data_IF_013657167291
#
_entry.id   IF_013657167291
#
_cell.length_a   1.000
_cell.length_b   1.000
_cell.length_c   1.000
_cell.angle_alpha   90.00
_cell.angle_beta   90.00
_cell.angle_gamma   90.00
#
_symmetry.space_group_name_H-M   'P 1'
#
loop_
_entity.id
_entity.type
_entity.pdbx_description
1 polymer ?
#
# COMPACT_ATOMS: atom_id res chain seq x y z
N UNK A 1 36.60 10.54 -1.55
CA UNK A 1 35.83 9.47 -0.88
C UNK A 1 34.98 9.77 0.75
N UNK A 2 35.79 11.05 1.28
CA UNK A 2 35.40 11.59 2.61
C UNK A 2 34.50 12.39 2.61
N UNK A 3 33.91 13.33 1.81
CA UNK A 3 32.98 14.32 1.77
C UNK A 3 31.43 13.33 2.29
N UNK A 4 31.06 12.02 1.85
CA UNK A 4 29.98 12.04 1.66
C UNK A 4 29.92 10.94 3.23
N UNK A 5 30.51 11.11 4.21
CA UNK A 5 30.71 10.03 5.43
C UNK A 5 30.38 11.52 6.54
N UNK A 6 30.32 12.50 5.95
CA UNK A 6 30.34 14.23 6.84
C UNK A 6 29.09 14.18 6.89
N UNK A 7 28.51 14.45 5.51
CA UNK A 7 27.33 14.80 4.64
C UNK A 7 26.35 14.01 5.83
N UNK A 8 26.88 12.37 5.42
CA UNK A 8 25.53 11.39 6.68
C UNK A 8 26.03 11.96 7.78
N UNK A 9 27.01 12.08 8.90
CA UNK A 9 27.24 12.17 9.81
C UNK A 9 26.61 13.96 10.10
N UNK A 10 26.76 15.00 9.62
CA UNK A 10 25.49 16.39 10.07
C UNK A 10 23.85 15.48 10.04
N UNK A 11 23.51 14.97 8.72
CA UNK A 11 22.29 14.32 9.27
C UNK A 11 22.14 13.76 10.10
N UNK A 12 22.52 12.60 10.03
CA UNK A 12 22.64 12.54 12.06
C UNK A 12 22.08 13.10 13.05
N UNK A 13 23.24 14.09 12.97
CA UNK A 13 22.92 14.96 13.92
C UNK A 13 21.49 15.91 13.72
N UNK A 14 21.14 16.47 12.68
CA UNK A 14 19.94 16.87 12.25
C UNK A 14 18.73 16.31 12.65
N UNK A 15 18.76 14.92 12.25
CA UNK A 15 17.72 14.01 12.67
C UNK A 15 17.65 13.83 14.79
N UNK A 16 17.91 14.04 15.13
CA UNK A 16 18.48 13.97 17.08
C UNK A 16 19.06 12.34 16.67
N UNK A 17 19.40 11.53 15.46
CA UNK A 17 20.34 10.37 16.37
C UNK A 17 21.61 10.48 16.82
N UNK A 18 21.77 9.69 17.97
CA UNK A 18 22.56 9.96 18.34
C UNK A 18 23.22 8.37 18.08
N UNK A 19 24.90 8.37 18.02
CA UNK A 19 25.88 7.31 17.90
C UNK A 19 25.86 7.01 19.19
N UNK A 20 25.28 5.24 19.68
CA UNK A 20 25.91 4.97 20.55
C UNK A 20 27.12 4.20 21.47
N UNK A 21 27.98 4.44 20.16
CA UNK A 21 29.04 4.09 19.75
C UNK A 21 29.09 2.55 19.84
N UNK A 22 30.63 1.89 19.08
CA UNK A 22 30.46 0.58 18.97
C UNK A 22 31.15 0.16 20.13
N UNK A 23 30.65 -0.63 20.78
CA UNK A 23 31.37 -1.61 21.93
C UNK A 23 31.14 -3.12 21.18
N UNK A 24 32.57 -3.37 20.51
CA UNK A 24 33.12 -4.55 20.09
C UNK A 24 34.42 -4.93 20.04
N UNK A 25 34.99 -5.83 19.25
CA UNK A 25 36.54 -6.09 18.49
C UNK A 25 36.04 -5.35 16.98
N UNK A 26 37.36 -5.10 16.73
CA UNK A 26 37.48 -4.04 15.42
C UNK A 26 37.83 -5.01 14.42
N UNK A 27 37.78 -6.28 14.15
CA UNK A 27 37.96 -7.12 13.37
C UNK A 27 36.78 -8.48 13.11
N UNK A 28 35.80 -8.12 14.12
CA UNK A 28 34.78 -9.07 14.00
C UNK A 28 33.45 -8.74 13.79
N UNK A 29 33.16 -9.20 12.51
CA UNK A 29 31.79 -8.72 11.82
C UNK A 29 30.86 -10.00 12.17
N UNK A 30 31.01 -10.48 13.17
CA UNK A 30 30.02 -11.14 14.08
C UNK A 30 30.42 -11.34 14.81
N UNK A 31 29.75 -10.52 16.05
CA UNK A 31 29.88 -10.28 17.38
C UNK A 31 29.30 -11.86 17.85
N UNK A 32 30.00 -12.72 18.11
CA UNK A 32 29.85 -13.99 18.49
C UNK A 32 28.70 -14.74 18.25
N UNK A 33 28.10 -14.36 17.03
CA UNK A 33 26.54 -14.88 16.79
C UNK A 33 26.73 -16.23 16.61
N UNK A 34 26.58 -17.50 16.76
CA UNK A 34 26.80 -18.81 16.68
C UNK A 34 25.44 -18.82 15.59
N UNK A 35 24.92 -17.53 14.68
CA UNK A 35 23.36 -17.91 14.10
C UNK A 35 23.40 -18.16 12.27
N UNK A 36 23.27 -19.15 12.02
CA UNK A 36 23.05 -19.82 10.48
C UNK A 36 22.99 -18.76 9.49
N UNK A 37 22.57 -17.89 9.77
CA UNK A 37 22.19 -17.07 8.85
C UNK A 37 22.99 -15.99 8.76
N UNK A 38 23.79 -15.65 7.98
CA UNK A 38 24.74 -13.75 7.69
C UNK A 38 24.58 -13.34 7.43
N UNK A 39 23.57 -12.29 7.69
CA UNK A 39 22.54 -11.23 7.60
C UNK A 39 23.57 -9.86 8.46
N UNK A 40 24.89 -9.46 7.34
CA UNK A 40 25.40 -8.53 8.18
C UNK A 40 24.34 -7.20 8.43
N UNK A 41 23.52 -7.21 8.08
CA UNK A 41 22.05 -6.20 8.27
C UNK A 41 21.98 -5.54 9.95
N UNK A 42 22.53 -4.29 10.14
CA UNK A 42 22.43 -3.82 11.53
C UNK A 42 20.89 -3.31 11.43
N UNK A 43 20.17 -3.79 11.77
CA UNK A 43 18.86 -2.95 11.84
C UNK A 43 18.68 -1.59 13.03
N UNK A 44 18.24 -0.77 12.33
CA UNK A 44 18.31 0.41 13.84
C UNK A 44 16.76 0.27 14.07
N UNK A 45 17.16 0.18 15.72
CA UNK A 45 15.64 0.12 16.42
C UNK A 45 15.68 1.83 16.33
N UNK A 46 14.48 2.37 16.30
CA UNK A 46 13.95 3.07 15.87
C UNK A 46 12.90 3.65 17.10
N UNK A 47 12.95 3.86 17.45
CA UNK A 47 11.69 4.37 18.98
C UNK A 47 11.33 5.73 18.04
N UNK A 48 9.73 5.36 17.76
CA UNK A 48 8.88 6.77 17.47
C UNK A 48 8.06 6.77 18.75
N UNK A 49 8.96 7.43 19.40
CA UNK A 49 8.25 8.46 20.38
C UNK A 49 6.85 9.59 20.06
N UNK A 50 5.10 8.08 19.99
CA UNK A 50 4.37 9.26 19.88
C UNK A 50 4.23 10.28 20.92
N UNK A 51 5.04 11.38 21.33
CA UNK A 51 4.71 12.39 22.27
C UNK A 51 3.73 12.93 21.76
N UNK A 52 2.43 12.70 22.22
CA UNK A 52 1.47 13.28 22.12
C UNK A 52 0.52 13.70 21.01
N UNK A 53 0.62 13.14 19.98
CA UNK A 53 -0.02 13.55 18.51
C UNK A 53 -1.33 12.79 18.52
N UNK A 54 -1.89 11.58 19.27
CA UNK A 54 -2.67 10.60 19.40
C UNK A 54 -3.57 10.94 20.45
N UNK A 55 -3.86 11.89 21.49
CA UNK A 55 -4.96 12.50 22.07
C UNK A 55 -5.77 13.22 21.95
N UNK A 56 -5.03 14.13 20.59
CA UNK A 56 -6.21 15.43 20.45
C UNK A 56 -7.18 14.86 19.25
N UNK A 57 -8.35 14.95 19.38
CA UNK A 57 -9.37 14.84 18.72
C UNK A 57 -9.11 15.97 17.79
N UNK A 58 -8.73 15.48 16.30
CA UNK A 58 -8.59 15.97 15.11
C UNK A 58 -6.87 15.97 14.71
N UNK A 59 -6.34 15.41 15.04
CA UNK A 59 -4.78 14.76 14.80
C UNK A 59 -4.84 13.65 13.41
N UNK A 60 -4.76 14.02 12.35
CA UNK A 60 -5.13 13.21 10.93
C UNK A 60 -4.78 11.43 11.06
N UNK A 61 -5.90 10.75 11.49
CA UNK A 61 -5.55 9.14 11.09
C UNK A 61 -4.05 9.41 10.21
N UNK A 62 -2.86 8.75 10.37
CA UNK A 62 -2.03 8.24 9.65
C UNK A 62 -2.24 7.64 8.36
N UNK A 63 -2.46 8.34 7.59
CA UNK A 63 -2.68 7.66 6.33
C UNK A 63 -2.19 6.91 5.94
N UNK A 64 -2.65 6.18 5.85
CA UNK A 64 -2.59 4.56 5.52
C UNK A 64 -1.67 4.92 4.43
N UNK A 65 -0.05 4.18 4.64
CA UNK A 65 0.86 3.89 3.38
C UNK A 65 0.31 3.65 2.25
N UNK A 66 0.59 3.72 1.02
CA UNK A 66 0.18 3.23 -0.21
C UNK A 66 1.20 1.89 -0.53
N UNK A 67 0.39 0.48 -0.99
CA UNK A 67 1.48 -0.27 -1.20
C UNK A 67 0.75 -0.60 -2.58
N UNK A 68 1.89 -1.47 -3.53
CA UNK A 68 1.84 -1.81 -4.63
C UNK A 68 1.16 -3.20 -4.21
N UNK A 69 -0.07 -3.40 -5.07
CA UNK A 69 -1.29 -4.56 -5.47
C UNK A 69 -0.91 -4.75 -7.02
N UNK A 70 -0.44 -6.24 -7.18
CA UNK A 70 -0.24 -6.97 -8.43
C UNK A 70 -1.20 -7.04 -9.32
N UNK A 71 -3.00 -7.37 -8.71
CA UNK A 71 -3.35 -7.69 -8.60
C UNK A 71 -3.74 -6.42 -10.26
N UNK A 72 -3.71 -5.41 -9.85
CA UNK A 72 -4.79 -4.73 -10.78
C UNK A 72 -3.77 -4.08 -11.46
N UNK A 73 -2.05 -4.49 -11.84
CA UNK A 73 -1.36 -3.72 -12.88
C UNK A 73 -1.67 -4.69 -14.22
N UNK A 74 -2.25 -5.69 -14.43
CA UNK A 74 -3.13 -6.23 -15.32
C UNK A 74 -4.30 -5.69 -16.17
N UNK A 75 -4.93 -4.80 -15.66
CA UNK A 75 -6.01 -3.65 -15.89
C UNK A 75 -6.03 -3.02 -16.67
N UNK A 76 -6.60 -2.36 -17.95
CA UNK A 76 -6.35 -1.35 -18.61
C UNK A 76 -6.49 -0.18 -18.23
N UNK A 77 -7.98 0.40 -17.20
CA UNK A 77 -7.72 1.36 -16.53
C UNK A 77 -6.53 1.32 -15.66
N UNK A 78 -5.89 0.41 -14.92
CA UNK A 78 -5.09 0.92 -13.72
C UNK A 78 -3.95 1.49 -15.05
N UNK A 79 -3.51 1.18 -16.07
CA UNK A 79 -2.22 1.61 -16.48
C UNK A 79 -2.79 2.68 -17.29
N UNK A 80 -3.85 2.89 -17.43
CA UNK A 80 -4.54 4.38 -18.08
C UNK A 80 -4.19 5.32 -16.96
N UNK A 81 -5.03 4.79 -15.85
CA UNK A 81 -4.72 6.01 -14.31
C UNK A 81 -2.99 6.52 -14.12
N UNK A 82 -2.49 5.37 -14.29
CA UNK A 82 -0.92 5.46 -14.35
C UNK A 82 -0.64 6.36 -14.98
N UNK A 83 -0.72 5.68 -16.20
CA UNK A 83 -0.11 7.02 -17.16
C UNK A 83 -0.41 8.25 -17.45
N UNK A 84 -1.65 8.76 -17.09
CA UNK A 84 -2.48 10.04 -16.45
C UNK A 84 -2.03 10.49 -15.54
N UNK A 85 -1.49 10.06 -14.62
CA UNK A 85 -1.28 10.53 -13.01
C UNK A 85 0.32 11.32 -13.04
N UNK A 86 0.80 10.28 -14.08
CA UNK A 86 2.39 10.90 -14.68
C UNK A 86 2.84 11.84 -14.91
N UNK A 87 2.04 12.88 -15.49
CA UNK A 87 2.36 13.79 -16.16
C UNK A 87 1.77 15.02 -15.05
N UNK A 88 2.92 15.62 -14.72
CA UNK A 88 3.33 16.60 -13.76
C UNK A 88 4.31 17.45 -14.38
N UNK A 89 3.62 18.72 -15.15
CA UNK A 89 4.38 20.22 -16.04
C UNK A 89 5.01 21.09 -15.06
N UNK A 90 5.45 20.54 -13.60
CA UNK A 90 5.60 21.95 -12.92
C UNK A 90 7.16 22.31 -12.93
N UNK A 91 7.44 23.37 -12.95
CA UNK A 91 8.48 24.10 -12.62
C UNK A 91 9.41 23.68 -11.84
N UNK A 92 9.75 22.76 -11.43
CA UNK A 92 10.37 22.29 -10.11
C UNK A 92 11.63 21.43 -10.55
N UNK A 93 12.70 21.42 -9.83
CA UNK A 93 13.74 20.67 -10.29
C UNK A 93 13.72 19.12 -10.46
N UNK A 94 14.17 18.40 -11.05
CA UNK A 94 14.15 17.24 -11.53
C UNK A 94 13.45 16.41 -10.42
N UNK A 95 14.03 16.43 -9.05
CA UNK A 95 13.54 16.08 -7.94
C UNK A 95 12.36 15.79 -7.52
N UNK A 96 11.97 17.53 -7.07
CA UNK A 96 10.87 17.95 -7.14
C UNK A 96 9.92 17.50 -7.96
N UNK A 97 10.01 17.18 -9.19
CA UNK A 97 8.85 16.63 -10.24
C UNK A 97 8.64 15.46 -10.01
N UNK A 98 10.06 14.54 -9.43
CA UNK A 98 9.58 13.00 -9.14
C UNK A 98 8.61 12.52 -8.23
N UNK A 99 9.07 13.79 -6.87
CA UNK A 99 8.28 13.63 -5.80
C UNK A 99 6.76 13.93 -6.11
N UNK A 100 6.75 15.12 -6.94
CA UNK A 100 5.32 15.67 -7.15
C UNK A 100 4.27 14.30 -8.17
N UNK A 101 5.13 13.53 -9.01
CA UNK A 101 4.70 12.36 -9.89
C UNK A 101 4.35 11.32 -9.00
N UNK A 102 5.22 11.16 -8.02
CA UNK A 102 5.22 9.72 -6.69
C UNK A 102 3.74 10.03 -6.14
N UNK A 103 3.89 11.28 -5.75
CA UNK A 103 2.33 12.01 -4.90
C UNK A 103 1.17 11.68 -5.44
N UNK A 104 1.24 12.01 -6.55
CA UNK A 104 0.10 12.62 -7.08
C UNK A 104 -0.09 11.12 -7.81
N UNK A 105 0.68 9.92 -8.03
CA UNK A 105 0.33 8.68 -8.83
C UNK A 105 -0.28 8.01 -7.31
N UNK A 106 0.74 7.91 -6.12
CA UNK A 106 -0.01 7.34 -4.96
C UNK A 106 -1.54 8.13 -4.86
N UNK A 107 -1.70 8.81 -4.84
CA UNK A 107 -2.82 9.92 -4.37
C UNK A 107 -4.25 8.92 -5.40
N UNK A 108 -3.80 9.22 -6.63
CA UNK A 108 -4.65 8.37 -7.46
C UNK A 108 -4.99 7.42 -7.13
N UNK A 109 -3.38 6.38 -7.64
CA UNK A 109 -4.03 4.78 -7.05
C UNK A 109 -4.60 4.42 -5.69
N UNK A 110 -4.38 5.24 -4.88
CA UNK A 110 -5.02 4.79 -3.23
C UNK A 110 -6.74 4.76 -3.19
N UNK A 111 -6.97 6.09 -4.01
CA UNK A 111 -8.34 6.69 -4.43
C UNK A 111 -9.24 5.33 -5.42
N UNK A 112 -8.26 5.28 -6.85
CA UNK A 112 -8.75 4.25 -7.36
C UNK A 112 -8.87 2.57 -6.70
N UNK A 113 -8.23 2.34 -6.09
CA UNK A 113 -8.08 0.69 -5.56
C UNK A 113 -9.25 0.75 -4.09
N UNK A 114 -9.71 1.88 -3.37
CA UNK A 114 -10.63 1.99 -2.26
C UNK A 114 -11.98 1.87 -3.61
N UNK A 115 -12.31 2.35 -4.29
CA UNK A 115 -13.33 2.36 -5.19
C UNK A 115 -13.51 1.05 -5.98
N UNK A 116 -12.48 0.52 -6.39
CA UNK A 116 -12.88 -0.77 -7.14
C UNK A 116 -13.03 -1.83 -6.15
N UNK A 117 -12.75 -1.95 -4.34
CA UNK A 117 -12.89 -2.91 -3.70
C UNK A 117 -14.27 -2.51 -2.92
N UNK A 118 -14.37 -1.13 -3.31
CA UNK A 118 -16.14 -1.38 -2.55
C UNK A 118 -16.70 -1.31 -3.47
N UNK A 119 -16.29 -1.15 -5.07
CA UNK A 119 -17.30 -1.30 -6.07
C UNK A 119 -17.33 -2.86 -5.83
N UNK A 120 -16.48 -3.64 -6.74
CA UNK A 120 -16.49 -4.94 -6.47
C UNK A 120 -17.96 -5.95 -4.98
N UNK A 121 -17.71 -5.29 -3.25
CA UNK A 121 -18.12 -5.81 -2.61
C UNK A 121 -19.25 -5.41 -2.80
N UNK A 122 -19.70 -4.54 -2.83
CA UNK A 122 -21.63 -3.56 -3.05
C UNK A 122 -22.19 -4.91 -4.40
N UNK A 123 -21.15 -5.08 -5.44
CA UNK A 123 -21.81 -6.08 -6.50
C UNK A 123 -21.85 -7.42 -5.88
N UNK A 124 -20.91 -7.90 -5.27
CA UNK A 124 -21.60 -8.77 -4.54
C UNK A 124 -22.56 -8.97 -3.85
N UNK A 125 -22.82 -8.05 -2.51
CA UNK A 125 -23.88 -7.73 -1.94
C UNK A 125 -25.33 -7.68 -2.73
N UNK A 126 -25.02 -7.07 -3.94
CA UNK A 126 -26.51 -6.78 -4.67
C UNK A 126 -26.71 -7.72 -5.40
N UNK A 127 -26.10 -8.68 -5.76
CA UNK A 127 -25.95 -9.72 -6.59
C UNK A 127 -26.65 -11.08 -5.37
N UNK A 128 -26.02 -11.17 -4.55
CA UNK A 128 -26.40 -12.13 -3.23
C UNK A 128 -28.05 -11.35 -3.04
N UNK A 129 -28.60 -10.26 -2.82
CA UNK A 129 -29.60 -9.93 -2.89
C UNK A 129 -30.84 -10.01 -3.54
N UNK A 130 -30.40 -9.92 -5.18
CA UNK A 130 -30.71 -10.20 -5.86
C UNK A 130 -31.24 -12.08 -5.83
N UNK A 131 -30.06 -12.78 -6.18
CA UNK A 131 -30.30 -14.34 -5.71
C UNK A 131 -31.51 -14.55 -4.72
N UNK A 132 -31.28 -13.77 -3.76
CA UNK A 132 -32.23 -14.21 -2.40
C UNK A 132 -34.15 -13.86 -2.53
N UNK A 133 -33.91 -12.50 -3.78
CA UNK A 133 -35.23 -12.05 -3.85
C UNK A 133 -35.78 -13.36 -5.02
N UNK A 134 -35.20 -13.80 -6.21
CA UNK A 134 -35.54 -15.06 -6.70
C UNK A 134 -35.78 -15.77 -6.77
N UNK A 135 -35.12 -16.11 -5.49
CA UNK A 135 -35.05 -17.56 -4.58
C UNK A 135 -36.70 -17.48 -4.14
N UNK A 136 -36.51 -16.41 -3.12
CA UNK A 136 -37.72 -16.18 -2.80
C UNK A 136 -39.35 -15.95 -3.19
N UNK A 137 -39.14 -15.75 -4.35
CA UNK A 137 -40.68 -15.16 -5.16
C UNK A 137 -41.33 -17.12 -5.27
N UNK A 138 -42.78 -16.45 -4.65
CA UNK A 138 -43.98 -17.15 -4.78
C UNK A 138 -44.42 -17.77 -6.14
N UNK A 139 -43.52 -17.27 -7.31
CA UNK A 139 -43.83 -18.28 -8.77
C UNK A 139 -42.25 -18.60 -9.13
N UNK A 140 -41.06 -18.18 -8.29
CA UNK A 140 -39.96 -19.08 -8.40
C UNK A 140 -39.44 -17.62 -9.23
N UNK A 141 -38.24 -17.40 -9.18
CA UNK A 141 -37.80 -16.59 -10.30
C UNK A 141 -37.28 -17.13 -11.71
N UNK A 142 -37.54 -16.36 -13.20
CA UNK A 142 -37.03 -17.63 -13.73
C UNK A 142 -35.45 -18.23 -13.81
N UNK A 143 -35.32 -19.42 -14.48
CA UNK A 143 -34.57 -20.14 -14.19
C UNK A 143 -33.46 -19.58 -14.92
N UNK A 144 -33.47 -19.02 -16.10
CA UNK A 144 -32.74 -18.34 -16.55
C UNK A 144 -31.80 -16.86 -15.82
N UNK A 145 -32.59 -16.29 -15.47
CA UNK A 145 -32.19 -15.04 -14.64
C UNK A 145 -31.26 -15.62 -13.29
N UNK A 146 -31.66 -16.60 -12.36
CA UNK A 146 -31.15 -17.52 -11.72
C UNK A 146 -29.74 -17.62 -12.02
N UNK A 147 -30.07 -17.92 -12.64
CA UNK A 147 -28.25 -18.83 -13.67
C UNK A 147 -27.32 -17.65 -14.01
N UNK A 148 -28.25 -16.35 -14.89
CA UNK A 148 -27.85 -15.31 -14.91
C UNK A 148 -27.00 -14.56 -13.28
N UNK A 149 -27.97 -14.06 -12.70
CA UNK A 149 -26.98 -13.80 -11.61
C UNK A 149 -26.66 -14.56 -10.79
N UNK A 150 -26.00 -15.94 -10.30
CA UNK A 150 -24.96 -16.96 -9.99
C UNK A 150 -23.68 -16.73 -10.62
N UNK A 151 -23.91 -16.53 -12.12
CA UNK A 151 -22.65 -16.42 -12.81
C UNK A 151 -22.03 -15.22 -12.72
N UNK A 152 -22.81 -14.24 -12.44
CA UNK A 152 -22.36 -13.08 -12.58
C UNK A 152 -21.51 -13.12 -10.87
N UNK A 153 -22.14 -13.44 -10.01
CA UNK A 153 -22.05 -13.88 -8.47
C UNK A 153 -20.18 -14.55 -8.51
N UNK A 154 -20.51 -16.03 -8.96
CA UNK A 154 -19.15 -16.45 -9.37
C UNK A 154 -17.86 -15.67 -9.98
N UNK A 155 -18.36 -15.17 -10.95
CA UNK A 155 -17.29 -14.01 -11.32
C UNK A 155 -16.66 -12.80 -10.76
N UNK A 156 -17.51 -11.85 -9.99
CA UNK A 156 -17.32 -11.59 -9.43
C UNK A 156 -16.29 -11.84 -8.05
N UNK A 157 -17.00 -13.07 -7.32
CA UNK A 157 -16.05 -13.73 -6.27
C UNK A 157 -14.69 -14.01 -6.81
N UNK A 158 -14.85 -14.55 -8.03
CA UNK A 158 -13.04 -15.22 -8.65
C UNK A 158 -12.38 -13.55 -8.55
N UNK A 159 -13.22 -12.68 -9.01
CA UNK A 159 -12.46 -11.45 -9.21
C UNK A 159 -11.63 -10.91 -7.72
N UNK A 160 -12.42 -10.96 -6.52
CA UNK A 160 -12.50 -10.78 -5.16
C UNK A 160 -11.17 -11.65 -4.59
N UNK A 161 -11.31 -13.18 -5.13
CA UNK A 161 -10.17 -14.02 -4.54
C UNK A 161 -8.91 -13.26 -5.34
N UNK A 162 -8.94 -12.83 -6.54
CA UNK A 162 -7.60 -12.31 -7.65
C UNK A 162 -6.92 -11.23 -6.52
N UNK A 163 -8.15 -10.44 -6.00
CA UNK A 163 -7.29 -9.25 -5.34
C UNK A 163 -6.80 -9.42 -4.26
N UNK A 164 -7.04 -10.54 -3.89
CA UNK A 164 -6.76 -11.11 -2.33
C UNK A 164 -5.46 -11.84 -2.25
N UNK A 165 -4.91 -12.33 -3.49
CA UNK A 165 -3.64 -13.24 -3.98
C UNK A 165 -3.06 -12.62 -3.45
#
# INVERSE_FOLDING_TARGET
MRHWIEEFRNILGWCEIEDMGFQGSIFTWSNKRDDFWHSDHRPLLVEILDLEASRIKGVACRKKRFYFESYPANRDDYKLLVSQSWIHTADVCVMGRVEANISNCTHQLSKWNSRNKLGLQNDINKLQRELNLLNSSIQGGSWADIRRVERLLDNNLIEEEEYYR
#
